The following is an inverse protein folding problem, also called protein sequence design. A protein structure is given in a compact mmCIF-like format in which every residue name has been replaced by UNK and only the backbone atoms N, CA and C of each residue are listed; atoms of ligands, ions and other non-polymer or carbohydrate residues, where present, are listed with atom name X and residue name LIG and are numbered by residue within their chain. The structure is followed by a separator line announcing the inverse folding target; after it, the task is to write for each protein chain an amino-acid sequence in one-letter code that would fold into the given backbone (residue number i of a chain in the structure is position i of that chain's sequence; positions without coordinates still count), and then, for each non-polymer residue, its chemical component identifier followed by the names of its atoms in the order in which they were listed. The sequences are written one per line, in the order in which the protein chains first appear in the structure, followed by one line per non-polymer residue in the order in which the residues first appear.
data_IF_173862835625
#
_entry.id   IF_173862835625
#
_cell.length_a   1.000
_cell.length_b   1.000
_cell.length_c   1.000
_cell.angle_alpha   90.00
_cell.angle_beta   90.00
_cell.angle_gamma   90.00
#
_symmetry.space_group_name_H-M   'P 1'
#
loop_
_entity.id
_entity.type
_entity.pdbx_description
1 polymer ?
#
# COMPACT_ATOMS: atom_id res chain seq x y z
N UNK A 1 -25.81 -4.01 -17.09
CA UNK A 1 -24.77 -4.09 -16.04
C UNK A 1 -24.03 -3.52 -16.20
N UNK A 2 -23.77 -2.55 -15.65
CA UNK A 2 -22.57 -1.28 -15.18
C UNK A 2 -21.29 -1.99 -14.64
N UNK A 3 -20.10 -1.65 -15.65
CA UNK A 3 -18.86 -2.19 -15.13
C UNK A 3 -18.73 -1.42 -14.03
N UNK A 4 -18.41 -2.26 -13.06
CA UNK A 4 -17.86 -1.82 -11.72
C UNK A 4 -16.47 -0.92 -12.35
N UNK A 5 -16.30 0.12 -12.05
CA UNK A 5 -15.41 1.08 -12.29
C UNK A 5 -14.26 0.89 -11.27
N UNK A 6 -13.06 0.25 -11.41
CA UNK A 6 -12.37 0.24 -10.30
C UNK A 6 -12.05 1.60 -9.70
N UNK A 7 -13.01 1.69 -8.62
CA UNK A 7 -12.40 3.23 -7.83
C UNK A 7 -11.30 3.07 -7.57
N UNK A 8 -10.46 3.94 -7.73
CA UNK A 8 -8.63 4.30 -7.62
C UNK A 8 -8.94 5.43 -6.37
N UNK A 9 -9.03 5.00 -5.34
CA UNK A 9 -8.97 6.07 -4.11
C UNK A 9 -7.21 6.26 -3.90
N UNK A 10 -7.53 7.92 -3.63
CA UNK A 10 -6.06 8.71 -3.24
C UNK A 10 -5.61 8.34 -1.63
N UNK A 11 -4.40 8.18 -1.37
CA UNK A 11 -3.87 8.71 -0.34
C UNK A 11 -2.61 9.26 -0.14
N UNK A 12 -2.36 10.38 0.86
CA UNK A 12 -0.93 11.05 0.71
C UNK A 12 -0.38 10.92 1.62
N UNK A 13 1.05 10.72 1.93
CA UNK A 13 1.56 10.53 3.34
C UNK A 13 2.94 11.78 3.18
N UNK A 14 3.04 12.12 4.44
CA UNK A 14 4.05 12.61 4.43
C UNK A 14 5.55 12.05 5.62
N UNK A 15 6.86 11.44 4.65
CA UNK A 15 7.73 10.78 5.60
C UNK A 15 8.65 11.91 6.09
N UNK A 16 8.79 11.69 7.49
CA UNK A 16 10.27 12.75 8.38
C UNK A 16 11.22 13.05 7.49
N UNK A 17 11.56 11.72 6.83
CA UNK A 17 13.06 11.59 5.69
C UNK A 17 12.42 11.01 4.42
N UNK A 18 13.66 11.26 3.74
CA UNK A 18 13.38 10.24 2.47
C UNK A 18 13.97 8.86 2.32
N UNK A 19 14.45 8.18 3.52
CA UNK A 19 15.06 6.94 3.34
C UNK A 19 14.23 5.86 3.02
N UNK A 20 12.72 5.99 3.68
CA UNK A 20 11.81 5.07 3.37
C UNK A 20 10.84 5.66 2.26
N UNK A 21 10.88 6.76 1.43
CA UNK A 21 10.61 6.48 0.23
C UNK A 21 11.28 6.13 -1.08
N UNK A 22 12.87 6.03 -0.74
CA UNK A 22 13.96 5.35 -1.14
C UNK A 22 14.00 3.90 -1.35
N UNK A 23 13.90 3.26 -0.32
CA UNK A 23 13.49 1.68 0.00
C UNK A 23 12.64 1.36 -0.59
N UNK A 24 10.97 2.26 -0.47
CA UNK A 24 10.18 1.85 -1.02
C UNK A 24 10.52 2.16 -2.77
N UNK A 25 10.56 3.09 -3.17
CA UNK A 25 10.66 2.71 -4.66
C UNK A 25 11.85 1.90 -5.07
N UNK A 26 12.99 1.50 -4.28
CA UNK A 26 13.80 0.33 -5.03
C UNK A 26 13.48 -0.65 -5.03
N UNK A 27 12.84 -1.08 -3.91
CA UNK A 27 11.79 -2.25 -3.67
C UNK A 27 10.59 -2.80 -5.11
N UNK A 28 10.21 -1.73 -5.05
CA UNK A 28 9.40 -1.48 -6.26
C UNK A 28 9.67 -2.01 -7.99
N UNK A 29 10.84 -1.35 -8.24
CA UNK A 29 12.18 -1.52 -9.23
C UNK A 29 12.29 -3.19 -8.94
N UNK A 30 12.46 -3.89 -7.70
CA UNK A 30 13.03 -5.08 -7.87
C UNK A 30 12.17 -6.14 -8.45
N UNK A 31 10.67 -5.18 -8.06
CA UNK A 31 9.23 -6.16 -8.21
C UNK A 31 8.50 -6.05 -9.70
N UNK A 32 8.80 -5.33 -10.56
CA UNK A 32 8.60 -4.22 -11.61
C UNK A 32 7.37 -3.90 -11.30
N UNK A 33 7.03 -3.04 -10.73
CA UNK A 33 6.14 -2.39 -10.41
C UNK A 33 6.24 -0.69 -9.71
N UNK A 34 4.89 0.02 -9.92
CA UNK A 34 4.44 1.42 -8.92
C UNK A 34 4.99 1.20 -7.70
N UNK A 35 5.71 2.91 -7.04
CA UNK A 35 6.04 2.56 -6.29
C UNK A 35 4.51 2.61 -4.92
N UNK A 36 3.78 3.58 -5.57
CA UNK A 36 1.99 3.25 -5.39
C UNK A 36 1.58 1.97 -5.25
N UNK A 37 1.94 1.55 -6.02
CA UNK A 37 1.35 0.21 -6.13
C UNK A 37 1.63 -1.04 -5.03
N UNK A 38 2.99 -0.91 -4.79
CA UNK A 38 3.52 -1.67 -3.31
C UNK A 38 2.95 -1.33 -2.54
N UNK A 39 2.91 0.03 -2.08
CA UNK A 39 2.82 1.00 -0.61
C UNK A 39 1.48 0.58 -0.70
N UNK A 40 0.26 0.53 -1.68
CA UNK A 40 -1.22 -0.10 -1.52
C UNK A 40 -1.50 -1.35 -0.82
N UNK A 41 -0.34 -2.22 -1.20
CA UNK A 41 -0.14 -3.36 -1.14
C UNK A 41 0.32 -3.84 0.65
N UNK A 42 1.11 -3.25 0.96
CA UNK A 42 1.74 -3.11 1.88
C UNK A 42 0.51 -2.63 3.25
N UNK A 43 0.14 -1.43 2.82
CA UNK A 43 -0.89 -0.95 3.62
C UNK A 43 -1.96 -1.56 3.99
N UNK A 44 -2.67 -2.21 2.30
CA UNK A 44 -3.44 -3.12 2.61
C UNK A 44 -3.47 -4.47 3.25
N UNK A 45 -1.93 -4.90 3.62
CA UNK A 45 -1.92 -6.23 4.06
C UNK A 45 -1.77 -5.93 5.93
N UNK A 46 -1.64 -4.42 5.98
CA UNK A 46 -1.39 -4.66 7.39
C UNK A 46 -2.40 -4.36 7.80
N UNK A 47 -3.54 -3.45 7.39
CA UNK A 47 -5.25 -3.52 7.95
C UNK A 47 -5.73 -4.58 7.75
N UNK A 48 -5.61 -5.52 7.03
CA UNK A 48 -6.33 -6.68 7.22
C UNK A 48 -5.67 -7.76 8.36
N UNK A 49 -4.34 -8.03 8.65
CA UNK A 49 -3.63 -8.39 9.62
C UNK A 49 -3.82 -7.46 11.56
N UNK A 50 -4.12 -6.30 10.87
CA UNK A 50 -4.76 -5.89 12.37
C UNK A 50 -5.98 -5.97 12.32
N UNK A 51 -7.17 -6.06 11.58
CA UNK A 51 -7.96 -6.50 11.67
C UNK A 51 -8.65 -8.06 12.11
N UNK A 52 -7.26 -8.92 11.80
CA UNK A 52 -7.67 -9.94 12.44
C UNK A 52 -7.16 -10.16 13.68
N UNK A 53 -6.10 -9.25 14.18
CA UNK A 53 -5.52 -9.75 15.48
C UNK A 53 -6.75 -9.35 17.02
N UNK A 54 -7.62 -7.66 15.97
CA UNK A 54 -8.73 -7.58 17.11
C UNK A 54 -9.57 -8.85 16.88
N UNK A 55 -10.07 -9.60 16.31
CA UNK A 55 -10.96 -10.75 15.93
C UNK A 55 -10.62 -11.86 16.65
N UNK A 56 -9.46 -12.02 16.99
CA UNK A 56 -8.72 -13.41 17.90
C UNK A 56 -8.93 -12.85 19.02
N UNK A 57 -8.68 -12.27 19.88
CA UNK A 57 -8.95 -11.91 21.16
C UNK A 57 -10.05 -11.48 21.88
#
# INVERSE_FOLDING_TARGET
MFAEMATRYRLTVYFSDDTTLKKLEEWAKEENRSASNLAATLLAKAAQDKDKQEKSA
#
